data_IF_532601382646
#
_entry.id   IF_532601382646
#
_cell.length_a   1.000
_cell.length_b   1.000
_cell.length_c   1.000
_cell.angle_alpha   90.00
_cell.angle_beta   90.00
_cell.angle_gamma   90.00
#
_symmetry.space_group_name_H-M   'P 1'
#
loop_
_entity.id
_entity.type
_entity.pdbx_description
1 polymer ?
#
# COMPACT_ATOMS: atom_id res chain seq x y z
N UNK A 1 -16.62 -43.20 -3.10
CA UNK A 1 -16.56 -41.56 -2.88
C UNK A 1 -16.12 -41.02 -2.11
N UNK A 2 -14.41 -40.63 -2.78
CA UNK A 2 -13.05 -41.28 -3.42
C UNK A 2 -12.28 -40.47 -2.80
N UNK A 3 -11.22 -41.28 -2.17
CA UNK A 3 -9.91 -40.11 -1.83
C UNK A 3 -8.95 -39.93 -3.16
N UNK A 4 -9.16 -40.02 -3.69
CA UNK A 4 -8.94 -39.25 -5.11
C UNK A 4 -9.51 -37.83 -5.78
N UNK A 5 -10.82 -37.92 -5.34
CA UNK A 5 -11.68 -36.68 -5.30
C UNK A 5 -11.04 -35.35 -3.91
N UNK A 6 -10.69 -35.83 -3.12
CA UNK A 6 -10.46 -35.21 -2.14
C UNK A 6 -9.25 -34.35 -2.35
N UNK A 7 -8.45 -35.79 -2.70
CA UNK A 7 -7.04 -35.61 -2.99
C UNK A 7 -7.06 -34.30 -4.61
N UNK A 8 -7.41 -34.49 -5.22
CA UNK A 8 -7.70 -33.92 -6.30
C UNK A 8 -8.38 -32.28 -5.93
N UNK A 9 -9.43 -32.28 -5.17
CA UNK A 9 -9.87 -30.86 -4.57
C UNK A 9 -9.10 -30.05 -3.70
N UNK A 10 -7.50 -31.20 -3.17
CA UNK A 10 -6.79 -30.69 -2.18
C UNK A 10 -5.56 -30.17 -3.39
N UNK A 11 -5.13 -31.07 -4.67
CA UNK A 11 -4.59 -30.85 -5.21
C UNK A 11 -5.04 -29.13 -6.38
N UNK A 12 -6.30 -29.37 -6.74
CA UNK A 12 -6.92 -28.32 -6.96
C UNK A 12 -6.61 -26.94 -6.38
N UNK A 13 -7.09 -26.98 -5.03
CA UNK A 13 -6.99 -25.94 -3.61
C UNK A 13 -5.26 -25.87 -3.83
N UNK A 14 -4.54 -26.50 -3.63
CA UNK A 14 -2.58 -26.13 -3.77
C UNK A 14 -2.39 -25.52 -5.14
N UNK A 15 -2.63 -26.37 -6.14
CA UNK A 15 -2.30 -25.67 -7.68
C UNK A 15 -3.48 -24.19 -7.80
N UNK A 16 -4.57 -24.32 -7.34
CA UNK A 16 -4.96 -22.44 -7.20
C UNK A 16 -4.81 -21.88 -5.86
N UNK A 17 -3.66 -22.25 -4.71
CA UNK A 17 -2.77 -21.20 -4.02
C UNK A 17 -1.80 -21.06 -4.76
N UNK A 18 -2.11 -19.98 -5.33
CA UNK A 18 -0.90 -18.35 -5.33
C UNK A 18 -1.39 -16.99 -5.83
N UNK A 19 -2.84 -16.78 -5.88
CA UNK A 19 -3.73 -15.80 -5.80
C UNK A 19 -4.13 -15.25 -4.68
N UNK A 20 -3.59 -15.12 -3.46
CA UNK A 20 -3.85 -14.72 -2.19
C UNK A 20 -4.11 -13.33 -1.94
N UNK A 21 -5.61 -13.23 -2.13
CA UNK A 21 -6.25 -12.01 -1.74
C UNK A 21 -5.75 -10.58 -2.58
N UNK A 22 -6.82 -10.65 -3.41
CA UNK A 22 -6.90 -9.68 -5.05
C UNK A 22 -8.10 -9.23 -4.36
N UNK A 23 -8.33 -7.59 -3.92
CA UNK A 23 -9.94 -7.12 -3.75
C UNK A 23 -10.66 -7.32 -5.02
N UNK A 24 -11.89 -7.71 -4.43
CA UNK A 24 -12.87 -7.39 -5.24
C UNK A 24 -12.97 -6.53 -6.18
N UNK A 25 -12.93 -5.76 -7.66
CA UNK A 25 -13.69 -5.01 -8.30
C UNK A 25 -12.38 -4.49 -8.88
N UNK A 26 -10.97 -4.49 -8.23
CA UNK A 26 -9.61 -5.03 -8.55
C UNK A 26 -8.74 -5.97 -9.12
N UNK A 27 -7.73 -5.14 -9.88
CA UNK A 27 -6.75 -6.32 -10.05
C UNK A 27 -5.24 -6.10 -9.50
N UNK A 28 -4.79 -5.26 -9.14
CA UNK A 28 -3.40 -4.91 -8.59
C UNK A 28 -4.11 -4.52 -6.78
N UNK A 29 -4.91 -4.65 -6.02
CA UNK A 29 -5.25 -4.54 -4.75
C UNK A 29 -4.86 -5.52 -4.08
N UNK A 30 -3.98 -6.05 -3.62
CA UNK A 30 -3.56 -7.10 -3.02
C UNK A 30 -2.28 -7.44 -2.79
N UNK A 31 -2.14 -8.93 -2.53
CA UNK A 31 -0.52 -9.38 -3.07
C UNK A 31 -0.09 -9.71 -3.69
N UNK A 32 0.21 -9.16 -4.79
CA UNK A 32 0.56 -8.89 -5.98
C UNK A 32 -0.55 -8.44 -6.89
N UNK A 33 -0.30 -8.69 -8.34
CA UNK A 33 -1.85 -8.63 -8.76
C UNK A 33 -1.79 -9.49 -9.64
N UNK A 34 -3.54 -9.45 -10.43
CA UNK A 34 -3.84 -10.18 -11.38
C UNK A 34 -3.94 -9.74 -12.76
N UNK A 35 -3.58 -8.73 -12.97
CA UNK A 35 -3.35 -7.79 -14.07
C UNK A 35 -2.39 -8.46 -14.97
N UNK A 36 -2.90 -8.91 -16.18
CA UNK A 36 -2.17 -9.41 -17.55
C UNK A 36 -1.04 -8.47 -17.90
N UNK A 37 -1.52 -7.07 -17.85
CA UNK A 37 -0.38 -6.08 -18.33
C UNK A 37 -0.45 -4.93 -17.54
N UNK A 38 0.86 -3.68 -17.54
CA UNK A 38 0.53 -2.46 -16.62
C UNK A 38 -0.94 -1.91 -16.79
N UNK A 39 -1.24 -1.33 -18.25
CA UNK A 39 -2.66 -1.17 -18.56
C UNK A 39 -3.77 -1.23 -17.78
N UNK A 40 -3.69 -2.58 -17.27
CA UNK A 40 -5.22 -3.28 -17.26
C UNK A 40 -5.17 -2.82 -16.00
N UNK A 41 -7.05 -2.38 -15.94
CA UNK A 41 -7.04 -2.09 -14.33
C UNK A 41 -8.09 -2.93 -14.46
N UNK A 42 -9.27 -3.08 -12.98
CA UNK A 42 -10.57 -3.60 -12.96
C UNK A 42 -11.68 -2.85 -13.09
N UNK A 43 -12.45 -3.63 -12.32
CA UNK A 43 -14.00 -2.14 -12.33
C UNK A 43 -13.57 -1.21 -11.36
N UNK A 44 -13.24 -1.16 -10.44
CA UNK A 44 -12.89 -0.32 -9.82
C UNK A 44 -11.70 0.71 -9.72
N UNK A 45 -11.49 1.26 -11.37
CA UNK A 45 -10.33 1.93 -12.21
C UNK A 45 -9.54 3.04 -11.11
N UNK A 46 -10.14 3.99 -10.54
CA UNK A 46 -9.46 4.81 -9.88
C UNK A 46 -8.58 4.17 -8.73
N UNK A 47 -9.30 3.55 -8.14
CA UNK A 47 -9.30 2.87 -6.31
C UNK A 47 -7.77 1.86 -7.21
N UNK A 48 -8.35 1.13 -8.03
CA UNK A 48 -7.20 0.19 -8.80
C UNK A 48 -5.67 0.74 -9.07
N UNK A 49 -5.98 1.80 -9.41
CA UNK A 49 -5.17 2.99 -10.41
C UNK A 49 -3.87 3.83 -9.11
N UNK A 50 -4.70 3.60 -7.76
CA UNK A 50 -3.82 3.68 -6.65
C UNK A 50 -2.91 2.52 -6.69
N UNK A 51 -4.04 1.49 -6.16
CA UNK A 51 -2.78 0.21 -5.82
C UNK A 51 -1.67 -0.32 -7.16
N UNK A 52 -1.97 -0.18 -8.53
CA UNK A 52 -1.42 -0.10 -9.62
C UNK A 52 0.36 1.02 -9.36
N UNK A 53 -0.09 2.01 -8.85
CA UNK A 53 0.96 3.31 -8.28
C UNK A 53 1.87 2.06 -6.95
N UNK A 54 1.14 2.30 -6.56
CA UNK A 54 1.86 1.58 -5.30
C UNK A 54 2.83 0.28 -5.64
N UNK A 55 2.00 -0.55 -6.15
CA UNK A 55 2.50 -1.81 -6.73
C UNK A 55 3.70 -1.86 -7.61
N UNK A 56 3.92 -0.51 -8.58
CA UNK A 56 4.98 -0.30 -9.35
C UNK A 56 6.26 0.51 -8.99
N UNK A 57 6.20 1.10 -7.50
CA UNK A 57 6.93 1.53 -6.75
C UNK A 57 7.75 0.45 -6.96
N UNK A 58 9.35 1.23 -7.51
CA UNK A 58 10.39 0.47 -7.48
C UNK A 58 11.48 0.47 -5.82
N UNK A 59 11.41 1.46 -5.29
CA UNK A 59 11.72 1.08 -3.75
C UNK A 59 10.82 0.38 -2.95
N UNK A 60 11.44 -1.13 -2.92
CA UNK A 60 11.05 -1.99 -1.85
C UNK A 60 11.89 -3.69 -1.81
N UNK A 61 11.76 -3.67 -0.49
CA UNK A 61 12.77 -5.07 -0.62
C UNK A 61 11.15 -6.24 -0.61
N UNK A 62 12.00 -6.75 -2.30
CA UNK A 62 11.49 -7.78 -2.67
C UNK A 62 11.85 -9.25 -2.38
N UNK A 63 11.08 -10.32 -2.87
CA UNK A 63 11.50 -11.57 -2.47
C UNK A 63 12.74 -11.81 -2.94
N UNK A 64 13.54 -11.52 -4.48
CA UNK A 64 14.74 -11.65 -5.09
C UNK A 64 15.71 -10.39 -4.53
N UNK A 65 15.60 -9.51 -4.14
CA UNK A 65 15.96 -8.56 -2.73
C UNK A 65 16.00 -8.25 -1.92
N UNK A 66 16.46 -8.69 -0.55
CA UNK A 66 15.35 -9.06 0.52
C UNK A 66 16.72 -8.04 1.47
N UNK A 67 17.81 -7.42 0.61
CA UNK A 67 18.90 -6.86 1.81
C UNK A 67 19.63 -5.89 1.40
N UNK A 68 19.65 -4.70 1.80
CA UNK A 68 19.51 -3.43 2.23
C UNK A 68 20.23 -2.98 2.73
N UNK A 69 21.61 -2.65 3.60
CA UNK A 69 22.61 -1.36 4.84
C UNK A 69 22.39 -2.64 5.22
N UNK A 70 22.27 -3.74 5.12
CA UNK A 70 22.81 -5.00 6.22
C UNK A 70 21.57 -4.97 6.87
N UNK A 71 20.21 -4.51 6.38
CA UNK A 71 18.96 -4.66 6.64
C UNK A 71 18.44 -5.82 5.80
N UNK A 72 17.48 -6.86 6.86
CA UNK A 72 17.25 -7.71 5.51
C UNK A 72 15.78 -8.19 6.39
N UNK A 73 14.82 -8.33 5.01
CA UNK A 73 13.40 -8.24 5.28
C UNK A 73 13.36 -9.58 4.66
N UNK A 74 12.12 -10.46 6.31
CA UNK A 74 11.90 -11.36 6.17
C UNK A 74 10.89 -12.00 4.93
N UNK A 75 11.59 -13.20 4.36
CA UNK A 75 10.68 -14.10 3.77
C UNK A 75 9.75 -14.55 4.01
N UNK A 76 9.06 -14.62 5.76
CA UNK A 76 8.14 -15.29 5.76
C UNK A 76 7.22 -14.29 5.68
N UNK A 77 7.48 -12.99 6.11
CA UNK A 77 6.23 -11.62 5.96
C UNK A 77 5.56 -12.05 4.24
N UNK A 78 4.18 -11.62 4.98
CA UNK A 78 3.39 -11.96 3.65
C UNK A 78 2.95 -10.61 3.42
N UNK A 79 3.86 -9.64 2.62
CA UNK A 79 4.00 -8.11 2.31
C UNK A 79 4.87 -7.86 1.60
N UNK A 80 5.46 -7.18 0.49
CA UNK A 80 6.05 -5.98 0.29
C UNK A 80 6.47 -4.99 1.11
N UNK A 81 7.78 -5.09 1.63
CA UNK A 81 8.19 -3.16 2.31
C UNK A 81 8.79 -2.62 1.82
N UNK A 82 7.78 -1.34 1.41
CA UNK A 82 7.60 -0.50 0.26
C UNK A 82 8.60 0.94 0.86
N UNK A 83 9.49 1.74 0.46
CA UNK A 83 9.35 2.75 0.92
C UNK A 83 8.08 3.61 1.26
N UNK A 84 8.64 4.46 2.83
CA UNK A 84 7.33 4.55 3.06
C UNK A 84 6.66 6.29 2.56
N UNK A 85 7.24 7.01 1.37
CA UNK A 85 6.80 8.25 0.45
C UNK A 85 5.99 6.96 -0.50
N UNK A 86 6.10 5.99 -0.93
CA UNK A 86 5.08 5.25 -1.83
C UNK A 86 4.28 4.93 -1.32
N UNK A 87 4.40 4.41 0.60
CA UNK A 87 3.06 4.23 0.93
C UNK A 87 2.43 5.42 1.27
N UNK A 88 2.96 6.29 1.86
CA UNK A 88 2.22 7.46 1.71
C UNK A 88 1.15 7.97 0.55
N UNK A 89 2.08 8.03 -0.58
CA UNK A 89 1.28 8.42 -1.91
C UNK A 89 -0.13 7.73 -2.05
N UNK A 90 0.73 6.13 -1.73
CA UNK A 90 -0.71 5.11 -1.81
C UNK A 90 -2.05 5.67 -1.18
N UNK A 91 -1.62 5.82 0.02
CA UNK A 91 -2.88 6.47 1.03
C UNK A 91 -3.52 7.54 1.01
N UNK A 92 -2.82 8.85 0.61
CA UNK A 92 -3.24 9.83 0.00
C UNK A 92 -4.30 9.66 -1.38
N UNK A 93 -3.96 8.67 -2.20
CA UNK A 93 -4.45 8.54 -3.39
C UNK A 93 -5.78 7.65 -2.86
N UNK A 94 -5.78 7.03 -2.25
CA UNK A 94 -6.74 6.91 -1.90
C UNK A 94 -8.26 7.35 -0.86
N UNK A 95 -7.44 8.49 -0.22
CA UNK A 95 -7.87 9.78 0.67
C UNK A 95 -8.39 10.55 -0.03
N UNK A 96 -8.32 10.38 -1.52
CA UNK A 96 -8.26 12.08 -2.54
C UNK A 96 -10.36 12.04 -2.40
N UNK A 97 -10.48 13.24 -2.67
CA UNK A 97 -12.15 13.31 -2.26
C UNK A 97 -12.58 13.76 -3.78
N UNK A 98 -13.78 13.11 -4.19
CA UNK A 98 -14.71 12.12 -3.43
C UNK A 98 -14.20 10.99 -3.44
N UNK A 99 -13.98 10.87 -2.26
CA UNK A 99 -13.73 9.11 -2.12
C UNK A 99 -14.14 8.17 -2.96
N UNK A 100 -13.04 7.68 -3.61
CA UNK A 100 -13.13 6.29 -4.37
C UNK A 100 -13.85 5.26 -4.10
N UNK A 101 -14.54 4.81 -4.87
CA UNK A 101 -15.51 3.22 -5.02
C UNK A 101 -14.29 1.90 -4.48
N UNK A 102 -14.69 1.67 -3.26
CA UNK A 102 -13.50 0.86 -2.39
C UNK A 102 -11.90 1.10 -2.16
N UNK A 103 -12.20 2.62 -1.88
CA UNK A 103 -10.58 2.97 -1.04
C UNK A 103 -10.74 2.50 0.04
N UNK A 104 -12.03 2.30 0.64
CA UNK A 104 -11.94 2.58 2.02
C UNK A 104 -11.89 1.11 2.53
N UNK A 105 -12.45 0.37 2.07
CA UNK A 105 -12.01 -1.27 2.54
C UNK A 105 -10.37 -1.45 2.03
N UNK A 106 -10.03 -1.20 1.21
CA UNK A 106 -8.58 -1.24 0.64
C UNK A 106 -7.63 -0.89 1.91
N UNK A 107 -8.06 0.58 2.52
CA UNK A 107 -6.96 1.17 3.48
C UNK A 107 -7.31 0.80 4.83
N UNK A 108 -8.35 0.46 5.21
CA UNK A 108 -9.41 -1.22 6.45
C UNK A 108 -7.99 -1.96 6.37
N UNK A 109 -7.80 -2.40 5.23
CA UNK A 109 -7.30 -4.07 5.07
C UNK A 109 -5.90 -3.66 5.16
N UNK A 110 -5.15 -2.83 4.66
CA UNK A 110 -3.60 -2.30 5.01
C UNK A 110 -2.96 -2.20 6.53
N UNK A 111 -4.38 -1.29 7.00
CA UNK A 111 -3.77 -0.72 8.46
C UNK A 111 -4.22 -2.02 9.41
N UNK A 112 -5.60 -2.88 8.78
CA UNK A 112 -5.44 -4.27 9.65
C UNK A 112 -4.04 -5.13 9.61
N UNK A 113 -3.60 -4.91 8.39
CA UNK A 113 -2.43 -6.17 8.18
C UNK A 113 -1.29 -6.12 9.16
N UNK A 114 -0.84 -4.61 9.13
CA UNK A 114 -0.45 -4.26 10.09
C UNK A 114 1.28 -3.95 9.19
N UNK A 115 1.09 -3.29 7.84
CA UNK A 115 1.96 -3.12 7.12
C UNK A 115 2.89 -2.15 7.20
N UNK A 116 4.25 -2.61 7.73
CA UNK A 116 4.83 -1.80 7.49
C UNK A 116 5.81 -0.60 6.43
N UNK A 117 6.13 0.14 6.61
CA UNK A 117 7.26 1.01 5.50
C UNK A 117 8.26 1.46 6.01
N UNK A 118 9.54 1.14 5.11
CA UNK A 118 11.16 2.08 5.44
C UNK A 118 10.98 3.11 4.39
N UNK A 119 12.02 3.94 5.63
CA UNK A 119 12.51 5.21 5.05
C UNK A 119 14.21 4.93 5.21
N UNK A 120 15.66 5.92 4.23
CA UNK A 120 16.80 5.68 4.74
C UNK A 120 16.85 7.39 5.72
N UNK A 121 17.61 7.19 6.54
CA UNK A 121 17.89 8.70 7.13
C UNK A 121 19.73 8.40 7.32
N UNK A 122 19.88 9.41 7.44
CA UNK A 122 21.36 9.40 8.01
C UNK A 122 22.13 9.14 9.03
N UNK A 123 23.36 8.89 9.14
CA UNK A 123 24.34 7.98 10.31
C UNK A 123 25.37 8.54 10.50
N UNK A 124 25.67 8.29 11.13
CA UNK A 124 27.70 8.32 11.85
C UNK A 124 27.80 6.80 12.28
N UNK A 125 29.05 6.59 11.80
CA UNK A 125 29.61 5.30 12.55
C UNK A 125 29.59 4.94 14.25
N UNK A 126 29.51 6.14 14.74
CA UNK A 126 30.15 5.79 15.54
C UNK A 126 28.56 6.83 16.72
N UNK A 127 27.59 7.33 16.57
CA UNK A 127 26.53 7.96 16.98
C UNK A 127 25.20 7.98 16.39
N UNK A 128 24.09 7.38 16.05
CA UNK A 128 22.88 8.05 15.52
C UNK A 128 22.72 9.54 15.79
N UNK A 129 22.53 10.25 14.71
CA UNK A 129 22.32 11.58 14.32
C UNK A 129 20.93 12.00 14.99
N UNK A 130 20.29 10.72 14.95
CA UNK A 130 18.79 10.83 15.64
C UNK A 130 18.19 10.80 16.89
N UNK A 131 17.20 11.86 16.74
CA UNK A 131 16.48 11.98 18.27
C UNK A 131 15.39 10.69 18.47
N UNK A 132 15.62 9.77 19.11
CA UNK A 132 14.61 8.73 19.41
C UNK A 132 14.21 7.89 18.07
N UNK A 133 15.22 7.03 18.00
CA UNK A 133 14.38 6.52 16.37
C UNK A 133 13.61 4.90 17.67
N UNK A 134 13.20 5.21 18.61
CA UNK A 134 12.95 4.06 19.39
C UNK A 134 13.48 2.54 19.15
N UNK A 135 12.86 1.52 19.75
CA UNK A 135 13.14 0.23 19.51
C UNK A 135 13.20 -0.60 17.70
N UNK A 136 12.81 0.38 16.77
CA UNK A 136 12.62 0.58 15.53
C UNK A 136 13.32 -0.75 14.97
N UNK A 137 12.87 -1.86 14.13
CA UNK A 137 13.61 -2.65 12.77
C UNK A 137 14.62 -1.49 12.56
N UNK A 138 16.00 -1.76 12.28
CA UNK A 138 17.29 -1.12 11.72
C UNK A 138 17.94 -1.92 10.59
N UNK A 139 18.86 -1.37 9.83
CA UNK A 139 20.00 -1.79 9.38
C UNK A 139 21.63 -1.04 10.10
N UNK A 140 22.37 -1.68 9.59
CA UNK A 140 23.76 -1.02 9.78
C UNK A 140 23.91 0.48 8.83
N UNK A 141 24.80 1.28 9.05
CA UNK A 141 25.23 2.53 8.53
C UNK A 141 26.05 2.24 7.27
N UNK A 142 25.57 2.40 6.15
CA UNK A 142 26.36 2.44 4.75
C UNK A 142 26.64 3.74 4.10
N UNK A 143 27.54 3.89 3.55
CA UNK A 143 27.58 5.15 3.25
C UNK A 143 26.59 6.72 3.47
N UNK A 144 26.93 6.89 5.13
CA UNK A 144 25.99 7.70 5.90
C UNK A 144 24.32 7.52 5.61
N UNK A 145 24.58 6.53 5.45
CA UNK A 145 22.74 6.03 5.53
C UNK A 145 22.01 4.98 6.04
N UNK A 146 21.04 4.82 6.68
CA UNK A 146 20.66 3.70 7.59
C UNK A 146 19.17 3.37 7.03
N UNK A 147 18.75 2.34 7.10
CA UNK A 147 17.67 1.70 6.78
C UNK A 147 16.49 1.91 7.88
N UNK A 148 15.70 2.27 8.23
CA UNK A 148 14.92 2.38 9.17
C UNK A 148 13.51 2.08 8.89
N UNK A 149 12.91 1.00 9.44
CA UNK A 149 11.39 0.47 9.46
C UNK A 149 10.48 1.33 10.76
N UNK A 150 9.58 1.81 10.03
CA UNK A 150 8.25 2.53 10.70
C UNK A 150 7.44 1.16 11.05
N UNK A 151 6.57 1.29 11.93
CA UNK A 151 5.30 0.47 12.37
C UNK A 151 4.56 0.50 11.10
N UNK A 152 4.25 1.89 10.32
CA UNK A 152 2.90 2.37 9.85
C UNK A 152 3.56 3.53 9.13
N UNK A 153 3.09 3.63 7.89
CA UNK A 153 3.07 5.39 7.07
C UNK A 153 2.66 6.35 8.07
N UNK A 154 1.73 6.02 9.06
CA UNK A 154 1.08 7.05 10.14
C UNK A 154 1.99 7.34 11.26
N UNK A 155 3.09 6.39 11.37
CA UNK A 155 3.80 6.45 12.15
C UNK A 155 5.03 7.28 11.66
N UNK A 156 5.23 7.30 10.53
CA UNK A 156 6.80 7.45 9.86
C UNK A 156 6.10 9.08 9.62
N UNK A 157 4.87 9.70 9.16
CA UNK A 157 4.44 10.79 8.98
C UNK A 157 4.69 11.70 10.23
N UNK A 158 4.39 10.85 11.53
CA UNK A 158 4.25 11.59 12.67
C UNK A 158 5.48 11.81 13.17
N UNK A 159 6.30 10.93 12.91
CA UNK A 159 7.72 11.27 13.53
C UNK A 159 8.59 11.98 12.47
N UNK A 160 8.48 12.19 11.16
CA UNK A 160 8.79 13.59 10.23
C UNK A 160 8.34 14.61 10.76
N UNK A 161 6.76 14.61 10.97
CA UNK A 161 6.54 16.00 11.54
C UNK A 161 6.96 16.27 13.24
N UNK A 162 7.49 15.69 13.67
CA UNK A 162 7.32 16.02 15.60
C UNK A 162 9.07 15.87 15.19
N UNK A 163 10.03 15.35 14.71
CA UNK A 163 11.19 15.45 15.27
C UNK A 163 12.00 16.22 14.20
N UNK A 164 11.46 16.64 12.88
CA UNK A 164 12.43 17.49 11.85
C UNK A 164 11.70 18.86 12.06
N UNK A 165 12.32 19.85 11.44
CA UNK A 165 12.55 21.14 11.44
C UNK A 165 12.46 21.36 9.82
N UNK A 166 11.76 22.77 9.42
CA UNK A 166 11.65 22.63 8.17
C UNK A 166 13.22 22.60 7.33
N UNK A 167 14.04 22.85 7.83
CA UNK A 167 15.24 23.47 7.18
C UNK A 167 16.34 21.39 7.04
N UNK A 168 15.89 20.88 8.51
CA UNK A 168 15.97 19.16 8.34
C UNK A 168 14.90 18.39 7.32
N UNK A 169 13.94 18.54 7.22
CA UNK A 169 13.47 18.16 6.20
C UNK A 169 13.85 18.24 5.09
N UNK A 170 14.40 19.51 4.39
CA UNK A 170 15.11 20.26 3.22
C UNK A 170 16.12 18.99 3.21
N UNK A 171 17.09 18.78 4.20
CA UNK A 171 17.93 17.80 4.10
C UNK A 171 18.08 16.79 3.83
N UNK A 172 16.66 16.01 4.86
CA UNK A 172 15.97 14.97 4.05
C UNK A 172 15.48 14.84 2.18
N UNK A 173 14.79 15.57 1.92
CA UNK A 173 14.89 16.01 0.68
C UNK A 173 15.49 15.80 -0.36
N UNK A 174 17.05 16.25 0.31
CA UNK A 174 17.93 16.27 -0.70
C UNK A 174 18.69 14.63 -0.73
N UNK A 175 18.63 14.37 0.43
CA UNK A 175 19.19 12.93 0.89
C UNK A 175 18.27 12.07 0.19
N UNK A 176 16.82 12.18 -0.22
CA UNK A 176 16.08 11.49 -1.05
C UNK A 176 16.29 11.62 -2.22
N UNK A 177 16.48 12.19 -2.97
CA UNK A 177 16.76 12.64 -4.16
C UNK A 177 18.05 12.10 -4.85
N UNK A 178 19.07 12.01 -3.61
CA UNK A 178 20.70 11.96 -4.35
C UNK A 178 20.34 10.11 -3.91
N UNK A 179 19.82 9.27 -2.91
CA UNK A 179 20.00 8.01 -2.51
C UNK A 179 18.89 7.35 -2.72
N UNK A 180 17.75 7.61 -3.34
CA UNK A 180 16.80 6.83 -3.65
C UNK A 180 16.93 5.67 -4.66
N UNK A 181 17.56 6.44 -5.66
CA UNK A 181 18.25 5.17 -6.77
C UNK A 181 19.23 3.96 -6.26
N UNK A 182 19.98 4.14 -5.02
CA UNK A 182 20.61 3.40 -4.66
C UNK A 182 19.73 2.08 -4.03
N UNK A 183 18.45 1.71 -4.12
CA UNK A 183 17.49 0.81 -3.46
C UNK A 183 16.89 0.46 -4.75
N UNK A 184 17.07 1.42 -5.64
CA UNK A 184 15.93 1.14 -6.97
C UNK A 184 16.33 -0.39 -7.65
N UNK A 185 14.85 -1.39 -7.73
CA UNK A 185 14.35 -2.39 -7.97
C UNK A 185 14.05 -2.32 -9.55
N UNK A 186 14.50 -3.17 -10.16
CA UNK A 186 14.27 -3.24 -11.66
C UNK A 186 13.31 -4.24 -12.14
N UNK A 187 12.24 -3.75 -11.37
CA UNK A 187 10.92 -4.36 -12.05
C UNK A 187 10.09 -4.50 -13.30
N UNK A 188 11.24 -3.71 -13.90
CA UNK A 188 10.90 -2.82 -15.07
C UNK A 188 11.24 -3.97 -16.25
N UNK A 189 12.55 -4.98 -15.71
CA UNK A 189 12.54 -5.95 -17.08
C UNK A 189 11.78 -6.78 -17.47
N UNK A 190 10.48 -6.99 -16.81
CA UNK A 190 9.27 -7.77 -17.20
C UNK A 190 8.32 -7.29 -18.25
N UNK A 191 8.72 -7.86 -19.67
CA UNK A 191 7.97 -7.88 -20.71
C UNK A 191 6.23 -7.03 -20.16
N UNK A 192 5.80 -8.02 -19.17
CA UNK A 192 4.38 -7.38 -18.84
C UNK A 192 4.18 -6.00 -18.36
N UNK A 193 5.50 -5.18 -17.94
CA UNK A 193 5.14 -3.87 -17.47
C UNK A 193 5.89 -2.82 -18.50
N UNK A 194 6.23 -3.21 -19.98
CA UNK A 194 7.15 -2.60 -20.49
C UNK A 194 6.43 -1.28 -21.37
N UNK A 195 5.42 -1.77 -21.02
CA UNK A 195 4.06 0.04 -21.66
C UNK A 195 3.70 1.28 -20.15
N UNK A 196 4.46 0.69 -19.22
CA UNK A 196 4.42 1.92 -17.92
C UNK A 196 6.07 2.17 -17.65
N UNK A 197 6.80 1.75 -18.73
CA UNK A 197 8.64 2.50 -18.09
C UNK A 197 8.38 3.48 -17.75
N UNK A 198 7.62 4.37 -18.62
CA UNK A 198 8.12 5.84 -18.47
C UNK A 198 7.01 6.47 -17.01
N UNK A 199 6.19 5.68 -16.51
CA UNK A 199 5.38 6.44 -15.37
C UNK A 199 6.75 5.70 -14.17
N UNK A 200 7.51 4.55 -14.51
CA UNK A 200 8.60 3.86 -13.45
C UNK A 200 9.62 4.95 -13.44
N UNK A 201 9.78 5.50 -14.72
CA UNK A 201 10.75 6.50 -14.59
C UNK A 201 10.71 7.76 -13.64
N UNK A 202 9.55 8.31 -13.74
CA UNK A 202 9.06 9.46 -13.35
C UNK A 202 8.85 8.83 -11.56
N UNK A 203 8.83 8.07 -11.27
CA UNK A 203 9.01 7.63 -9.72
C UNK A 203 9.62 7.82 -8.61
N UNK A 204 10.52 8.82 -8.88
CA UNK A 204 11.73 9.59 -7.93
C UNK A 204 11.06 10.64 -8.34
N UNK A 205 11.09 11.55 -9.32
CA UNK A 205 10.41 12.92 -9.30
C UNK A 205 8.47 12.87 -8.46
N UNK A 206 7.44 11.87 -8.49
CA UNK A 206 6.83 11.95 -8.07
C UNK A 206 6.88 11.89 -6.74
N UNK A 207 7.45 11.11 -6.05
CA UNK A 207 8.02 10.64 -5.33
C UNK A 207 8.61 12.58 -4.17
N UNK A 208 9.66 12.79 -4.85
CA UNK A 208 10.11 14.09 -4.30
C UNK A 208 9.05 15.21 -4.23
N UNK A 209 8.02 15.34 -5.63
CA UNK A 209 7.16 16.26 -5.40
C UNK A 209 6.36 16.15 -4.17
N UNK A 210 5.87 14.94 -4.08
CA UNK A 210 4.43 14.23 -2.75
C UNK A 210 5.46 14.76 -1.47
N UNK A 211 6.86 14.98 -1.09
CA UNK A 211 7.37 15.05 0.09
C UNK A 211 7.46 16.57 0.27
N UNK A 212 7.39 17.31 -1.06
CA UNK A 212 7.49 18.74 -0.87
C UNK A 212 6.09 19.31 -0.38
N UNK A 213 4.92 18.91 -1.48
CA UNK A 213 3.93 19.37 -0.94
C UNK A 213 3.35 18.83 0.30
N UNK A 214 3.45 17.62 0.81
CA UNK A 214 3.34 17.22 2.12
C UNK A 214 3.64 17.58 3.00
N UNK A 215 5.57 18.01 3.37
CA UNK A 215 6.13 18.48 4.06
C UNK A 215 6.04 20.59 4.14
N UNK A 216 5.60 20.50 3.23
CA UNK A 216 5.17 22.27 2.82
C UNK A 216 6.89 22.85 2.78
N UNK A 217 7.30 22.27 2.09
CA UNK A 217 8.63 22.65 1.79
C UNK A 217 8.67 23.96 0.62
N UNK A 218 7.99 23.92 -0.05
CA UNK A 218 7.51 25.24 -1.09
C UNK A 218 6.51 26.17 -0.20
N UNK A 219 7.60 27.58 -0.60
CA UNK A 219 6.48 28.61 0.05
C UNK A 219 5.53 29.17 -0.33
N UNK A 220 5.31 28.45 -1.87
CA UNK A 220 3.86 29.12 -2.41
C UNK A 220 2.51 28.20 -2.81
N UNK A 221 2.21 26.97 -1.62
CA UNK A 221 1.25 26.55 -1.02
C UNK A 221 0.49 26.77 0.49
N UNK A 222 -0.16 28.10 0.30
CA UNK A 222 -0.67 28.33 1.45
C UNK A 222 -1.79 26.81 1.65
N UNK A 223 -1.83 26.09 2.98
CA UNK A 223 -2.99 25.58 3.92
C UNK A 223 -3.68 24.08 3.54
N UNK A 224 -3.19 23.37 3.41
CA UNK A 224 -3.67 21.65 2.87
C UNK A 224 -4.14 20.98 4.53
N UNK A 225 -3.56 21.38 5.19
CA UNK A 225 -2.87 20.10 6.27
C UNK A 225 -4.07 20.36 7.62
N UNK A 226 -5.12 20.85 7.19
CA UNK A 226 -5.97 19.99 8.34
C UNK A 226 -7.30 19.09 7.56
N UNK A 227 -7.06 18.95 6.30
CA UNK A 227 -8.03 18.04 5.41
C UNK A 227 -7.64 16.65 6.35
N UNK A 228 -6.05 16.07 6.32
CA UNK A 228 -5.48 14.64 6.01
C UNK A 228 -6.34 13.86 7.16
N UNK A 229 -5.93 14.20 8.23
CA UNK A 229 -6.58 13.82 9.75
C UNK A 229 -7.65 13.91 9.65
N UNK A 230 -9.02 14.08 8.82
CA UNK A 230 -10.12 13.85 8.99
C UNK A 230 -10.55 13.35 8.04
N UNK A 231 -9.88 13.30 6.80
CA UNK A 231 -10.09 12.24 6.03
C UNK A 231 -9.79 10.60 6.10
N UNK A 232 -8.90 10.53 7.33
CA UNK A 232 -8.38 9.07 7.19
C UNK A 232 -8.99 8.52 8.35
N UNK A 233 -10.03 9.16 9.06
CA UNK A 233 -11.24 9.00 9.74
C UNK A 233 -12.29 8.70 9.48
N UNK A 234 -12.64 9.17 8.58
CA UNK A 234 -13.70 9.73 6.72
C UNK A 234 -13.50 7.98 6.74
N UNK A 235 -12.17 7.87 6.22
CA UNK A 235 -12.08 6.03 5.26
C UNK A 235 -12.96 5.16 6.19
N UNK A 236 -12.85 4.66 7.62
CA UNK A 236 -12.60 4.07 8.36
C UNK A 236 -14.16 3.64 8.31
N UNK A 237 -15.11 5.42 8.90
CA UNK A 237 -15.65 5.27 9.00
C UNK A 237 -17.00 4.79 7.52
N UNK A 238 -16.53 5.13 6.60
CA UNK A 238 -17.26 5.15 4.93
C UNK A 238 -16.72 3.43 5.19
N UNK A 239 -16.22 2.93 5.41
CA UNK A 239 -15.91 1.32 5.35
C UNK A 239 -16.80 0.82 6.11
N UNK A 240 -17.19 0.90 7.56
CA UNK A 240 -17.74 1.04 8.41
C UNK A 240 -19.61 0.94 7.72
N UNK A 241 -19.78 1.75 7.16
CA UNK A 241 -21.25 2.32 6.93
C UNK A 241 -21.40 1.34 5.51
N UNK A 242 -20.47 1.58 4.67
CA UNK A 242 -20.41 0.59 3.13
C UNK A 242 -20.85 -0.79 3.60
N UNK A 243 -20.00 -1.95 4.61
CA UNK A 243 -20.37 -2.97 5.32
C UNK A 243 -22.10 -3.31 5.71
N UNK A 244 -22.46 -2.28 6.59
CA UNK A 244 -23.69 -2.07 7.09
C UNK A 244 -25.06 -2.03 6.11
N UNK A 245 -24.19 -0.93 5.09
CA UNK A 245 -25.60 -1.13 3.80
C UNK A 245 -25.59 -2.39 2.87
N UNK A 246 -23.85 -3.11 3.16
CA UNK A 246 -24.03 -4.53 2.45
C UNK A 246 -24.88 -5.37 2.74
N UNK A 247 -24.51 -5.93 4.68
CA UNK A 247 -25.47 -6.81 5.32
C UNK A 247 -27.12 -6.36 4.94
N UNK A 248 -27.50 -4.92 5.16
CA UNK A 248 -28.59 -4.38 4.83
C UNK A 248 -29.48 -4.71 3.38
N UNK A 249 -28.31 -4.83 2.63
CA UNK A 249 -28.70 -4.94 1.28
C UNK A 249 -29.40 -6.78 1.13
N UNK A 250 -28.22 -7.26 1.90
CA UNK A 250 -28.65 -8.73 2.17
C UNK A 250 -29.57 -9.04 2.50
N UNK A 251 -29.56 -9.10 3.70
CA UNK A 251 -31.11 -8.63 4.66
C UNK A 251 -32.32 -9.04 3.93
N UNK A 252 -32.20 -7.74 3.02
CA UNK A 252 -33.54 -7.36 2.06
C UNK A 252 -33.81 -8.88 1.07
N UNK A 253 -32.37 -8.85 0.70
CA UNK A 253 -32.72 -9.93 -0.62
C UNK A 253 -33.00 -11.09 -0.17
N UNK A 254 -32.17 -11.63 1.32
CA UNK A 254 -32.62 -12.99 1.72
C UNK A 254 -34.30 -13.33 1.75
N UNK A 255 -34.83 -11.90 2.06
CA UNK A 255 -36.62 -11.95 2.79
C UNK A 255 -37.26 -12.06 0.99
N UNK A 256 -36.38 -11.08 0.30
CA UNK A 256 -37.28 -11.62 -0.97
C UNK A 256 -36.88 -13.17 -1.69
N UNK A 257 -35.89 -13.38 -1.30
CA UNK A 257 -35.87 -14.73 -1.95
C UNK A 257 -36.96 -15.44 -1.00
N UNK A 258 -37.00 -15.97 0.09
CA UNK A 258 -37.70 -16.55 1.31
C UNK A 258 -38.94 -16.47 0.76
N UNK A 259 -39.52 -15.07 0.56
CA UNK A 259 -41.27 -14.43 -0.08
C UNK A 259 -41.52 -15.38 -1.63
N UNK A 260 -40.58 -15.29 -2.51
CA UNK A 260 -40.53 -15.66 -3.52
C UNK A 260 -40.66 -17.27 -3.41
N UNK A 261 -39.60 -17.86 -2.39
CA UNK A 261 -39.67 -19.47 -2.68
C UNK A 261 -41.07 -19.48 -1.72
N UNK A 262 -41.87 -19.10 -0.99
CA UNK A 262 -42.79 -19.50 -0.27
C UNK A 262 -44.03 -19.64 -0.97
N UNK A 263 -43.81 -18.41 -2.43
CA UNK A 263 -45.02 -18.30 -3.16
C UNK A 263 -44.77 -19.51 -3.95
N UNK A 264 -43.26 -19.80 -4.43
CA UNK A 264 -43.41 -20.88 -5.50
C UNK A 264 -44.18 -22.16 -4.27
N UNK A 265 -44.08 -22.48 -3.60
CA UNK A 265 -44.52 -23.37 -2.78
C UNK A 265 -45.87 -23.51 -2.53
N UNK A 266 -46.80 -22.27 -2.59
CA UNK A 266 -47.58 -21.86 -2.56
C UNK A 266 -48.74 -22.57 -3.74
N UNK A 267 -48.16 -22.63 -4.85
CA UNK A 267 -48.64 -22.93 -6.52
C UNK A 267 -48.75 -24.25 -7.01
N UNK A 268 -47.36 -25.09 -6.12
CA UNK A 268 -47.04 -26.66 -6.21
C UNK A 268 -47.84 -27.36 -5.43
N UNK A 269 -48.86 -26.68 -4.20
CA UNK A 269 -49.27 -27.50 -3.09
C UNK A 269 -50.88 -27.52 -3.23
#
# INVERSE_FOLDING_TARGET
>A
MNIILTILIQLIIINQAFTIFISKGTLWCGMGNNAKNCKELGEYKETDSCCRMHDLCPYKFTRKNREHNGFRWSWRKIYTLTHCECDLMFKQCLEEEPIKKGSAKIWHSFNKLGIKCYSFLPCDQNNDLWKSIDNRESGSCFNGLKVIVFHSVDDYTSYMKNQFTKEELIIEKNILNSSLDRFYIEKTMKLKYANCLNETYEFKSKIINNFNEYHKLDDNIIEIQARNKHISENLNEIYINELMESKSKTTVLLAKVKDALMKMFSILT
#
